data_IF_369465994804
#
_entry.id   IF_369465994804
#
_cell.length_a   1.000
_cell.length_b   1.000
_cell.length_c   1.000
_cell.angle_alpha   90.00
_cell.angle_beta   90.00
_cell.angle_gamma   90.00
#
_symmetry.space_group_name_H-M   'P 1'
#
loop_
_entity.id
_entity.type
_entity.pdbx_description
1 polymer ?
#
# COMPACT_ATOMS: atom_id res chain seq x y z
N UNK A 1 20.63 -17.09 0.11
CA UNK A 1 20.07 -15.89 -0.40
C UNK A 1 20.02 -14.95 0.41
N UNK A 2 21.02 -13.60 0.63
CA UNK A 2 20.81 -12.52 1.58
C UNK A 2 19.45 -12.00 0.87
N UNK A 3 18.91 -11.48 2.49
CA UNK A 3 17.45 -10.64 2.15
C UNK A 3 17.59 -9.40 1.27
N UNK A 4 17.32 -8.81 0.39
CA UNK A 4 17.72 -7.36 0.12
C UNK A 4 17.51 -6.68 1.34
N UNK A 5 18.64 -4.91 0.44
CA UNK A 5 18.37 -4.26 1.57
C UNK A 5 17.09 -3.74 2.33
N UNK A 6 16.44 -3.09 3.38
CA UNK A 6 15.36 -2.92 3.72
C UNK A 6 14.98 -1.35 2.78
N UNK A 7 13.53 -1.02 2.49
CA UNK A 7 13.08 0.10 2.22
C UNK A 7 12.37 0.52 2.87
N UNK A 8 12.06 2.11 2.74
CA UNK A 8 11.11 2.73 3.41
C UNK A 8 9.58 2.44 2.76
N UNK A 9 8.74 2.02 3.24
CA UNK A 9 6.96 1.62 2.82
C UNK A 9 6.87 3.28 3.08
N UNK A 10 5.33 3.30 2.10
CA UNK A 10 4.62 4.41 2.08
C UNK A 10 3.30 4.12 1.69
N UNK A 11 2.03 3.51 2.70
CA UNK A 11 0.43 3.38 2.44
C UNK A 11 -0.35 4.74 2.56
N UNK A 12 -0.45 4.45 0.90
CA UNK A 12 -1.44 5.83 0.85
C UNK A 12 -3.02 5.62 1.03
N UNK A 13 -3.36 6.19 1.96
CA UNK A 13 -4.60 5.52 2.91
C UNK A 13 -5.79 6.61 3.09
N UNK A 14 -5.19 7.90 2.42
CA UNK A 14 -6.32 9.40 2.04
C UNK A 14 -7.79 8.94 1.45
N UNK A 15 -8.17 9.90 1.46
CA UNK A 15 -10.15 9.75 1.05
C UNK A 15 -10.21 10.76 0.03
N UNK A 16 -10.33 11.07 -1.30
CA UNK A 16 -10.91 12.02 -1.45
C UNK A 16 -12.33 12.03 -1.42
N UNK A 17 -12.92 10.96 -1.53
CA UNK A 17 -14.61 11.02 -1.15
C UNK A 17 -15.12 11.26 0.14
N UNK A 18 -14.25 10.34 1.48
CA UNK A 18 -14.26 10.62 2.64
C UNK A 18 -15.54 9.74 2.63
N UNK A 19 -16.31 9.66 3.48
CA UNK A 19 -17.40 9.35 4.14
C UNK A 19 -18.58 8.80 2.91
N UNK A 20 -18.54 9.36 1.51
CA UNK A 20 -18.68 9.11 0.51
C UNK A 20 -18.52 7.81 -0.54
N UNK A 21 -17.52 7.00 0.17
CA UNK A 21 -16.94 6.38 -0.80
C UNK A 21 -18.10 5.20 -0.84
N UNK A 22 -18.33 4.80 -2.01
CA UNK A 22 -19.40 3.58 -1.92
C UNK A 22 -19.09 2.29 -0.85
N UNK A 23 -17.87 2.19 -0.81
CA UNK A 23 -17.17 0.94 0.06
C UNK A 23 -17.48 1.49 1.74
N UNK A 24 -16.87 2.81 2.12
CA UNK A 24 -16.91 3.31 3.42
C UNK A 24 -18.14 3.46 3.65
N UNK A 25 -19.02 3.69 2.95
CA UNK A 25 -20.56 4.04 3.13
C UNK A 25 -21.45 2.56 3.58
N UNK A 26 -20.96 0.96 3.73
CA UNK A 26 -21.80 -0.29 3.90
C UNK A 26 -21.42 -0.56 4.91
N UNK A 27 -20.36 0.04 5.98
CA UNK A 27 -20.12 0.19 7.15
C UNK A 27 -19.78 1.48 8.15
N UNK A 28 -20.78 2.90 7.51
CA UNK A 28 -20.24 4.30 8.00
C UNK A 28 -19.27 4.69 8.89
N UNK A 29 -18.26 4.22 8.09
CA UNK A 29 -16.70 4.78 8.42
C UNK A 29 -16.18 5.96 7.33
N UNK A 30 -15.10 6.46 7.83
CA UNK A 30 -14.61 7.86 7.19
C UNK A 30 -14.04 7.55 5.88
N UNK A 31 -13.36 6.75 6.00
CA UNK A 31 -12.43 6.09 4.62
C UNK A 31 -12.38 4.70 4.56
N UNK A 32 -12.33 4.81 2.66
CA UNK A 32 -12.18 3.26 2.61
C UNK A 32 -11.47 1.79 3.54
N UNK A 33 -10.49 2.39 3.90
CA UNK A 33 -9.41 1.43 4.48
C UNK A 33 -9.91 1.02 5.35
N UNK A 34 -10.66 2.06 6.03
CA UNK A 34 -11.12 1.06 7.51
C UNK A 34 -12.38 0.29 7.50
N UNK A 35 -12.62 0.21 6.65
CA UNK A 35 -13.40 -0.80 6.43
C UNK A 35 -13.03 -2.47 6.68
N UNK A 36 -14.08 -3.34 8.17
CA UNK A 36 -14.07 -4.49 8.07
C UNK A 36 -13.93 -5.71 7.16
N UNK A 37 -12.99 -6.13 6.99
CA UNK A 37 -13.32 -7.51 5.46
C UNK A 37 -13.16 -8.52 6.38
N UNK A 38 -13.30 -9.51 6.40
CA UNK A 38 -13.39 -10.86 7.49
C UNK A 38 -12.62 -10.56 8.82
N UNK A 39 -13.16 -9.76 9.46
CA UNK A 39 -13.19 -9.44 10.77
C UNK A 39 -11.80 -8.68 10.98
N UNK A 40 -11.39 -8.01 10.05
CA UNK A 40 -10.34 -7.17 10.18
C UNK A 40 -10.38 -6.11 9.56
N UNK A 41 -9.63 -5.32 9.57
CA UNK A 41 -9.53 -3.58 9.14
C UNK A 41 -9.02 -3.80 7.81
N UNK A 42 -9.25 -3.66 7.40
CA UNK A 42 -8.30 -3.12 5.53
C UNK A 42 -7.04 -2.63 5.83
N UNK A 43 -6.49 -1.59 6.24
CA UNK A 43 -5.43 -0.83 6.78
C UNK A 43 -4.51 -1.64 8.00
N UNK A 44 -5.57 -2.22 8.50
CA UNK A 44 -4.80 -3.25 9.67
C UNK A 44 -3.88 -4.09 9.08
N UNK A 45 -4.85 -5.09 7.82
CA UNK A 45 -4.27 -5.88 7.42
C UNK A 45 -3.12 -6.08 6.76
N UNK A 46 -3.21 -4.44 5.90
CA UNK A 46 -2.04 -4.33 4.70
C UNK A 46 -0.76 -3.86 5.91
N UNK A 47 -0.80 -2.98 6.80
CA UNK A 47 0.13 -2.68 7.75
C UNK A 47 0.69 -3.66 8.59
N UNK A 48 -0.18 -5.03 8.85
CA UNK A 48 0.33 -6.36 9.38
C UNK A 48 1.39 -7.24 8.63
N UNK A 49 0.84 -7.10 6.75
CA UNK A 49 1.28 -8.31 6.11
C UNK A 49 2.41 -7.15 5.64
N UNK A 50 2.42 -6.21 5.77
CA UNK A 50 4.02 -5.29 5.96
C UNK A 50 5.15 -5.83 6.85
N UNK A 51 4.48 -5.86 7.92
CA UNK A 51 5.16 -5.98 8.80
C UNK A 51 5.98 -7.54 9.00
N UNK A 52 5.23 -8.17 8.40
CA UNK A 52 5.09 -9.22 8.00
C UNK A 52 6.33 -9.57 7.25
N UNK A 53 6.48 -8.63 5.95
CA UNK A 53 7.33 -9.24 4.90
C UNK A 53 8.52 -9.02 4.98
N UNK A 54 9.03 -8.24 6.65
CA UNK A 54 10.14 -8.21 7.22
C UNK A 54 11.29 -7.51 5.76
N UNK A 55 11.19 -6.45 5.10
CA UNK A 55 11.79 -6.31 4.08
C UNK A 55 11.85 -4.35 3.96
N UNK A 56 11.16 -3.96 4.99
CA UNK A 56 10.80 -2.93 5.65
C UNK A 56 11.39 -2.18 6.16
N UNK A 57 12.29 -1.20 6.36
CA UNK A 57 13.07 -0.72 7.44
C UNK A 57 12.02 0.35 8.34
N UNK A 58 11.18 1.30 8.05
CA UNK A 58 9.92 1.73 8.25
C UNK A 58 8.75 1.77 7.59
N UNK A 59 7.70 2.03 8.12
CA UNK A 59 6.56 2.03 7.45
C UNK A 59 5.80 3.24 8.09
N UNK A 60 5.22 4.03 6.80
CA UNK A 60 4.53 4.61 6.89
C UNK A 60 3.27 4.98 6.66
N UNK A 61 2.14 5.91 7.16
CA UNK A 61 0.33 5.46 6.56
C UNK A 61 0.43 7.12 6.11
N UNK A 62 0.38 7.17 4.53
CA UNK A 62 -0.48 8.88 4.66
C UNK A 62 -1.32 8.87 4.44
N UNK A 63 -2.09 10.19 5.30
CA UNK A 63 -3.51 10.17 5.79
C UNK A 63 -3.50 11.41 6.21
N UNK A 64 -5.02 12.02 6.17
CA UNK A 64 -5.23 13.18 6.70
C UNK A 64 -4.82 13.87 8.07
N UNK A 65 -4.96 12.87 9.24
CA UNK A 65 -4.42 13.03 10.48
C UNK A 65 -4.31 11.60 10.96
N UNK A 66 -3.05 11.36 12.22
CA UNK A 66 -3.14 10.34 12.29
C UNK A 66 -4.22 10.08 13.33
N UNK A 67 -4.80 10.89 14.15
CA UNK A 67 -6.23 10.23 14.72
C UNK A 67 -7.07 9.48 14.03
N UNK A 68 -7.14 9.45 12.74
CA UNK A 68 -7.56 8.82 11.83
C UNK A 68 -7.17 6.78 11.89
N UNK A 69 -6.35 6.92 11.95
CA UNK A 69 -5.39 5.80 12.32
C UNK A 69 -5.19 5.19 13.51
N UNK A 70 -5.49 5.81 14.54
CA UNK A 70 -5.30 5.57 15.98
C UNK A 70 -6.89 5.31 16.22
N UNK A 71 -8.04 5.41 15.33
CA UNK A 71 -9.12 4.71 15.36
C UNK A 71 -9.12 3.34 15.09
N UNK A 72 -8.12 2.55 15.10
CA UNK A 72 -7.77 1.17 14.73
C UNK A 72 -7.08 0.87 15.86
N UNK A 73 -7.35 -0.35 17.21
CA UNK A 73 -6.55 -0.27 18.32
C UNK A 73 -5.29 -0.86 17.97
N UNK A 74 -5.52 -2.15 16.96
CA UNK A 74 -4.02 -2.34 16.13
C UNK A 74 -3.47 -1.28 15.68
N UNK A 75 -3.53 -0.65 14.80
CA UNK A 75 -2.73 0.32 14.31
C UNK A 75 -2.24 1.61 15.55
N UNK A 76 -3.07 1.78 16.05
CA UNK A 76 -2.86 2.60 17.62
C UNK A 76 -1.76 2.15 18.20
N UNK A 77 -1.39 0.48 18.56
CA UNK A 77 -0.67 0.07 19.62
C UNK A 77 0.56 0.08 18.25
N UNK A 78 0.69 0.05 17.02
CA UNK A 78 2.12 -0.10 16.21
C UNK A 78 2.38 1.88 16.14
N UNK A 79 1.54 2.21 16.11
CA UNK A 79 1.76 3.98 16.27
C UNK A 79 3.17 3.90 17.95
N UNK A 80 2.13 3.33 19.04
CA UNK A 80 2.58 4.05 19.94
C UNK A 80 4.18 2.78 20.32
N UNK A 81 4.53 1.47 19.69
CA UNK A 81 5.56 0.81 19.44
C UNK A 81 6.13 1.27 18.46
N UNK A 82 6.43 2.45 17.51
CA UNK A 82 7.62 3.15 16.88
C UNK A 82 7.69 2.03 15.48
N UNK A 83 6.56 1.12 15.52
CA UNK A 83 6.59 0.25 14.29
C UNK A 83 5.80 0.82 13.08
N UNK A 84 5.33 1.65 13.23
CA UNK A 84 4.25 2.58 12.24
C UNK A 84 4.43 4.46 12.24
N UNK A 85 4.46 4.57 11.41
CA UNK A 85 4.34 6.59 11.26
C UNK A 85 3.97 7.02 10.66
N UNK A 86 3.09 8.34 11.04
CA UNK A 86 2.32 9.02 9.85
C UNK A 86 2.83 9.79 9.19
N UNK A 87 2.72 10.41 8.22
CA UNK A 87 2.90 11.39 7.37
C UNK A 87 1.34 12.06 6.30
N UNK A 88 1.48 13.43 6.45
CA UNK A 88 0.04 13.84 5.83
C UNK A 88 -0.19 13.94 4.60
N UNK A 89 -1.09 13.51 4.40
CA UNK A 89 -1.35 12.81 3.10
C UNK A 89 -1.49 14.64 2.55
N UNK A 90 -1.79 14.67 1.17
CA UNK A 90 -2.02 15.67 0.15
C UNK A 90 -3.31 15.99 -1.16
N UNK A 91 -3.42 16.86 -1.34
CA UNK A 91 -4.16 17.06 -2.64
C UNK A 91 -4.44 16.21 -3.56
N UNK A 92 -3.51 15.10 -4.06
CA UNK A 92 -3.48 14.15 -4.45
C UNK A 92 -2.37 13.29 -4.38
N UNK A 93 -2.32 11.94 -4.85
CA UNK A 93 -1.17 10.67 -4.75
C UNK A 93 -0.09 11.18 -4.64
N UNK A 94 0.58 11.54 -5.68
CA UNK A 94 1.78 12.01 -6.70
C UNK A 94 2.35 13.26 -5.26
N UNK A 95 1.07 14.29 -4.85
CA UNK A 95 1.60 15.60 -3.74
C UNK A 95 1.85 14.30 -2.26
N UNK A 96 1.05 13.64 -2.48
CA UNK A 96 1.08 12.87 -0.88
C UNK A 96 2.50 12.17 -1.13
N UNK A 97 2.70 11.13 -2.02
CA UNK A 97 4.57 10.83 -2.29
C UNK A 97 5.53 11.75 -2.03
N UNK A 98 5.56 13.19 -2.54
CA UNK A 98 5.72 13.89 -2.19
C UNK A 98 6.38 14.58 -0.69
N UNK A 99 5.29 14.90 -0.08
CA UNK A 99 5.29 15.50 1.17
C UNK A 99 5.50 14.15 1.89
N UNK A 100 5.71 12.94 1.80
CA UNK A 100 5.97 11.85 2.83
C UNK A 100 7.87 11.91 2.24
N UNK A 101 8.35 12.39 0.88
CA UNK A 101 9.67 12.11 0.73
C UNK A 101 10.32 13.82 1.68
N UNK A 102 9.49 14.04 1.39
CA UNK A 102 9.98 15.85 2.44
C UNK A 102 10.18 15.39 4.04
N UNK A 103 8.65 14.98 4.06
CA UNK A 103 8.47 14.86 5.82
C UNK A 103 9.97 13.84 6.86
N UNK A 104 10.06 12.38 5.53
CA UNK A 104 10.47 11.18 6.09
C UNK A 104 11.82 11.72 5.68
N UNK A 105 12.95 11.27 7.11
CA UNK A 105 14.20 11.59 6.80
C UNK A 105 14.92 10.18 6.07
N UNK A 106 16.16 10.30 4.97
CA UNK A 106 16.62 9.86 3.92
C UNK A 106 14.99 8.21 3.69
N UNK A 107 14.40 9.09 2.68
CA UNK A 107 13.35 8.32 3.03
C UNK A 107 13.77 7.48 1.39
N UNK A 108 14.58 7.56 0.67
CA UNK A 108 14.99 6.53 -0.55
C UNK A 108 15.81 5.24 0.33
N UNK A 109 15.70 4.25 -0.59
CA UNK A 109 14.80 3.73 -1.74
C UNK A 109 12.94 3.80 -0.79
N UNK A 110 12.24 4.15 -1.49
CA UNK A 110 10.64 4.18 -1.14
C UNK A 110 9.99 3.17 -1.81
N UNK A 111 8.91 2.76 -0.95
CA UNK A 111 7.96 1.62 -2.01
C UNK A 111 6.76 2.37 -1.33
N UNK A 112 5.79 2.24 -2.14
CA UNK A 112 4.49 2.47 -1.95
C UNK A 112 3.40 1.69 -2.37
N UNK A 113 2.49 1.40 -1.85
CA UNK A 113 1.33 1.12 -1.65
C UNK A 113 0.07 1.89 -1.07
N UNK A 114 -1.19 0.92 -1.58
CA UNK A 114 -2.47 2.01 -0.93
C UNK A 114 -3.45 0.77 0.34
N UNK A 115 -3.80 1.72 1.07
CA UNK A 115 -4.48 1.32 2.62
C UNK A 115 -5.78 -0.10 2.32
N UNK A 116 -5.71 0.02 0.89
CA UNK A 116 -6.94 -0.82 0.24
C UNK A 116 -6.83 -1.94 -0.37
N UNK A 117 -5.37 -2.25 0.07
CA UNK A 117 -4.76 -3.30 -0.88
C UNK A 117 -4.99 -4.64 0.08
N UNK A 118 -5.89 -4.86 0.77
CA UNK A 118 -6.51 -6.11 1.76
C UNK A 118 -5.90 -7.29 1.34
N UNK A 119 -5.58 -7.67 0.13
CA UNK A 119 -5.20 -8.98 -0.45
C UNK A 119 -4.07 -9.23 -0.76
N UNK A 120 -2.80 -8.43 -0.07
CA UNK A 120 -1.67 -8.49 -0.46
C UNK A 120 -1.10 -9.84 0.56
N UNK A 121 -0.11 -10.31 0.36
CA UNK A 121 0.56 -11.09 1.45
C UNK A 121 2.27 -10.79 1.53
N UNK A 122 2.72 -11.49 2.54
CA UNK A 122 3.78 -10.64 2.54
C UNK A 122 4.86 -11.25 1.39
N UNK A 123 4.49 -12.74 0.94
CA UNK A 123 5.13 -13.11 -0.56
C UNK A 123 5.41 -12.29 -1.26
N UNK A 124 4.09 -11.19 -1.90
CA UNK A 124 4.05 -10.61 -2.79
C UNK A 124 5.19 -9.32 -2.35
N UNK A 125 4.97 -8.68 -1.87
CA UNK A 125 6.09 -7.86 -0.87
C UNK A 125 7.68 -7.56 -1.12
N UNK A 126 7.79 -9.61 -0.69
CA UNK A 126 9.24 -9.95 -1.00
C UNK A 126 9.20 -9.56 -2.68
N UNK A 127 8.65 -10.61 -2.98
CA UNK A 127 8.94 -10.65 -4.66
C UNK A 127 8.79 -9.67 -5.28
N UNK A 128 7.98 -8.15 -5.28
CA UNK A 128 8.32 -6.86 -5.19
C UNK A 128 9.45 -6.52 -5.09
N UNK A 129 10.05 -6.78 -3.91
CA UNK A 129 11.28 -5.86 -3.11
C UNK A 129 12.58 -6.91 -4.20
N UNK A 130 12.80 -8.05 -3.99
CA UNK A 130 13.50 -8.58 -4.96
C UNK A 130 13.78 -8.38 -6.10
N UNK A 131 12.37 -8.29 -6.88
CA UNK A 131 12.67 -7.27 -8.31
C UNK A 131 12.90 -6.11 -8.11
N UNK A 132 12.58 -4.77 -7.20
CA UNK A 132 13.01 -3.79 -7.29
C UNK A 132 14.24 -3.67 -7.52
N UNK A 133 14.96 -4.46 -6.23
CA UNK A 133 16.69 -4.30 -6.14
C UNK A 133 17.04 -5.28 -7.43
N UNK A 134 16.90 -6.04 -7.78
CA UNK A 134 17.23 -6.81 -9.26
C UNK A 134 17.07 -5.64 -10.64
N UNK A 135 16.52 -4.84 -10.43
CA UNK A 135 16.19 -3.83 -11.64
C UNK A 135 17.20 -2.93 -11.48
N UNK A 136 17.25 -1.87 -12.86
CA UNK A 136 18.23 -1.22 -12.52
C UNK A 136 17.68 0.43 -12.65
N UNK A 137 15.87 0.81 -13.43
CA UNK A 137 15.68 1.59 -12.97
C UNK A 137 15.54 2.48 -12.03
N UNK A 138 15.00 3.47 -11.91
CA UNK A 138 14.49 4.73 -11.46
C UNK A 138 13.18 4.54 -10.57
N UNK A 139 13.00 3.98 -11.40
CA UNK A 139 11.17 4.02 -10.89
C UNK A 139 10.58 2.09 -11.32
N UNK A 140 10.49 1.27 -9.86
CA UNK A 140 9.32 0.20 -10.61
C UNK A 140 7.99 0.17 -10.74
N UNK A 141 7.43 -0.50 -11.11
CA UNK A 141 5.94 -0.64 -11.28
C UNK A 141 5.43 -2.01 -10.96
N UNK A 142 4.87 -2.36 -9.97
CA UNK A 142 4.01 -4.14 -10.03
C UNK A 142 2.78 -3.55 -10.67
N UNK A 143 3.01 -4.88 -11.86
CA UNK A 143 1.68 -5.14 -12.81
C UNK A 143 1.94 -6.89 -12.41
N UNK A 144 0.21 -7.69 -12.55
CA UNK A 144 -0.15 -8.32 -12.71
C UNK A 144 -0.81 -8.98 -14.39
N UNK A 145 -0.47 -10.20 -14.95
CA UNK A 145 -0.95 -10.26 -16.17
C UNK A 145 -2.48 -10.06 -16.24
N UNK A 146 -3.53 -10.20 -17.29
CA UNK A 146 -4.61 -10.61 -17.51
C UNK A 146 -4.54 -12.01 -17.51
N UNK A 147 -4.18 -12.88 -17.53
CA UNK A 147 -4.43 -14.34 -17.66
C UNK A 147 -4.07 -14.71 -15.93
N UNK A 148 -3.19 -14.16 -15.52
CA UNK A 148 -2.95 -14.91 -13.86
C UNK A 148 -4.47 -14.53 -12.87
N UNK A 149 -4.69 -13.12 -13.25
CA UNK A 149 -6.23 -12.71 -12.62
C UNK A 149 -7.24 -13.44 -13.19
N UNK A 150 -7.38 -13.65 -14.52
CA UNK A 150 -8.76 -14.40 -14.92
C UNK A 150 -8.79 -15.73 -14.70
N UNK A 151 -7.56 -16.47 -14.83
CA UNK A 151 -7.34 -17.71 -14.03
C UNK A 151 -7.28 -17.83 -12.81
N UNK A 152 -7.32 -17.28 -11.70
CA UNK A 152 -7.53 -17.09 -10.26
C UNK A 152 -8.91 -16.63 -10.03
N UNK A 153 -9.00 -15.27 -10.38
CA UNK A 153 -10.50 -14.89 -10.80
C UNK A 153 -11.71 -14.72 -11.67
N UNK A 154 -12.14 -16.03 -12.23
CA UNK A 154 -12.31 -15.86 -13.87
C UNK A 154 -13.48 -14.91 -14.05
N UNK A 155 -14.43 -14.10 -13.03
CA UNK A 155 -15.76 -13.26 -13.52
C UNK A 155 -14.56 -11.90 -13.02
N UNK A 156 -13.57 -11.72 -12.81
CA UNK A 156 -12.91 -10.18 -12.59
C UNK A 156 -13.09 -9.50 -13.68
N UNK A 157 -13.72 -8.47 -12.86
CA UNK A 157 -14.23 -7.02 -13.89
C UNK A 157 -12.84 -6.22 -13.47
N UNK A 158 -11.86 -6.37 -13.28
CA UNK A 158 -10.53 -5.36 -13.21
C UNK A 158 -10.08 -4.58 -14.64
N UNK A 159 -10.05 -3.90 -14.83
CA UNK A 159 -9.62 -3.03 -15.99
C UNK A 159 -8.44 -3.66 -16.67
N UNK A 160 -7.83 -3.82 -17.57
CA UNK A 160 -6.69 -4.26 -17.97
C UNK A 160 -6.38 -3.33 -19.20
N UNK A 161 -4.76 -2.81 -18.87
CA UNK A 161 -4.28 -1.86 -20.35
C UNK A 161 -3.38 -3.37 -21.23
N UNK A 162 -4.01 -3.19 -22.40
CA UNK A 162 -3.70 -4.12 -23.64
C UNK A 162 -2.49 -3.67 -24.24
N UNK A 163 -1.52 -4.29 -24.33
CA UNK A 163 -0.39 -4.13 -25.15
C UNK A 163 0.01 -5.51 -25.73
N UNK A 164 1.00 -5.45 -26.77
CA UNK A 164 1.48 -6.58 -27.66
C UNK A 164 1.35 -7.85 -27.07
N UNK A 165 2.07 -7.91 -25.91
CA UNK A 165 2.47 -8.75 -25.16
C UNK A 165 1.56 -9.40 -24.00
N UNK A 166 0.13 -8.60 -23.96
CA UNK A 166 -0.91 -8.93 -23.40
C UNK A 166 -1.58 -7.80 -22.72
N UNK A 167 -2.31 -8.99 -21.72
CA UNK A 167 -3.26 -7.72 -20.76
C UNK A 167 -2.78 -7.52 -19.35
N UNK A 168 -2.50 -6.17 -19.05
CA UNK A 168 -1.75 -5.72 -17.24
C UNK A 168 -2.66 -5.34 -16.50
N UNK A 169 -2.97 -5.39 -15.30
CA UNK A 169 -3.90 -4.48 -14.80
C UNK A 169 -2.24 -4.14 -12.85
N UNK A 170 -2.72 -2.99 -12.18
CA UNK A 170 -2.05 -2.47 -11.67
C UNK A 170 -1.99 -3.28 -10.01
N UNK A 171 -0.48 -3.42 -9.83
CA UNK A 171 -0.98 -4.30 -8.21
C UNK A 171 -0.88 -3.20 -7.19
N UNK A 172 -0.98 -1.80 -7.60
CA UNK A 172 -0.77 -0.49 -6.30
C UNK A 172 0.34 -0.55 -6.19
N UNK A 173 1.40 -1.41 -6.23
CA UNK A 173 2.78 -1.31 -5.75
C UNK A 173 3.58 -0.96 -6.44
N UNK A 174 4.65 0.21 -6.25
CA UNK A 174 5.49 1.16 -6.82
C UNK A 174 6.78 1.63 -6.16
N UNK A 175 7.60 1.14 -6.88
CA UNK A 175 9.00 1.64 -6.41
C UNK A 175 9.82 2.80 -6.91
N UNK A 176 10.78 3.54 -6.18
CA UNK A 176 11.47 4.65 -6.42
C UNK A 176 12.42 4.79 -5.59
N UNK A 177 13.93 5.27 -6.27
CA UNK A 177 15.65 4.80 -5.90
C UNK A 177 15.65 6.47 -5.88
#
# INVERSE_FOLDING_TARGET
MTQPPPATLVILAASRRGVDDPVARLQGVSHKCLVVLDGVVMLERVVQVALEAGCFSRIFVSIEDEAIVRQVPRLAAWLDEGKLGVVASAGSLAASITAAARAIPDPLPMIITTGDNALHTPDVLRDFMSQFWACTGDVALGFTTADVVLREVPDSTLAFHWLKDGGFSSCNLYGIR
#
